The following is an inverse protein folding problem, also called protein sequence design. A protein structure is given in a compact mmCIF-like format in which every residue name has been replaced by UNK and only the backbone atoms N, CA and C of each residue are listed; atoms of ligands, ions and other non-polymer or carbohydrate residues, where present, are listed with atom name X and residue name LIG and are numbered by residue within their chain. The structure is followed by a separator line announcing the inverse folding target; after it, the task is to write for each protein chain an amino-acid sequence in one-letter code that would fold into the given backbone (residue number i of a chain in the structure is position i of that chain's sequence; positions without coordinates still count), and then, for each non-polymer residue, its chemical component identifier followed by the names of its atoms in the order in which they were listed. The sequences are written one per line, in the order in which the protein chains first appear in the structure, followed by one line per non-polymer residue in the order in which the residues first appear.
data_IF_856894111109
#
_entry.id   IF_856894111109
#
_cell.length_a   1.000
_cell.length_b   1.000
_cell.length_c   1.000
_cell.angle_alpha   90.00
_cell.angle_beta   90.00
_cell.angle_gamma   90.00
#
_symmetry.space_group_name_H-M   'P 1'
#
loop_
_entity.id
_entity.type
_entity.pdbx_description
1 polymer ?
#
# COMPACT_ATOMS: atom_id res chain seq x y z
N UNK A 1 -16.41 13.13 -3.41
CA UNK A 1 -15.98 13.74 -4.83
C UNK A 1 -14.67 12.70 -4.89
N UNK A 2 -14.78 12.30 -6.12
CA UNK A 2 -13.66 10.95 -6.99
C UNK A 2 -12.50 12.05 -7.30
N UNK A 3 -11.70 12.19 -6.47
CA UNK A 3 -10.71 13.16 -6.58
C UNK A 3 -9.93 12.51 -7.35
N UNK A 4 -9.25 12.47 -8.70
CA UNK A 4 -8.25 11.93 -9.59
C UNK A 4 -7.11 11.81 -9.47
N UNK A 5 -6.76 11.02 -8.31
CA UNK A 5 -5.64 10.41 -7.66
C UNK A 5 -5.11 9.52 -9.20
N UNK A 6 -5.62 9.08 -10.27
CA UNK A 6 -5.27 8.27 -10.94
C UNK A 6 -4.06 8.18 -12.16
N UNK A 7 -3.22 9.02 -12.23
CA UNK A 7 -2.35 9.10 -13.20
C UNK A 7 -0.91 9.54 -12.61
N UNK A 8 0.13 8.72 -12.85
CA UNK A 8 1.85 8.94 -12.57
C UNK A 8 1.90 8.89 -14.09
N UNK A 9 1.58 9.43 -14.97
CA UNK A 9 2.09 9.38 -16.37
C UNK A 9 2.90 10.38 -16.91
N UNK A 10 3.87 9.69 -16.99
CA UNK A 10 5.27 10.91 -17.56
C UNK A 10 4.86 11.51 -19.10
N UNK A 11 4.01 11.71 -19.38
CA UNK A 11 3.78 12.68 -20.22
C UNK A 11 3.07 13.79 -20.08
N UNK A 12 2.14 13.53 -18.67
CA UNK A 12 0.77 14.50 -18.58
C UNK A 12 1.48 15.44 -17.07
N UNK A 13 2.99 14.98 -16.84
CA UNK A 13 3.47 15.95 -15.53
C UNK A 13 3.07 15.45 -14.21
N UNK A 14 2.33 13.75 -14.59
CA UNK A 14 1.87 13.23 -13.02
C UNK A 14 2.49 12.85 -11.93
N UNK A 15 3.70 12.49 -12.32
CA UNK A 15 5.07 11.84 -11.52
C UNK A 15 5.70 12.94 -10.65
N UNK A 16 5.69 14.28 -11.10
CA UNK A 16 5.90 15.49 -10.50
C UNK A 16 5.26 16.04 -9.17
N UNK A 17 3.68 16.10 -10.19
CA UNK A 17 2.64 16.48 -9.62
C UNK A 17 2.58 15.50 -7.93
N UNK A 18 2.75 14.33 -8.31
CA UNK A 18 2.63 13.47 -6.83
C UNK A 18 3.58 13.16 -5.94
N UNK A 19 5.53 13.59 -6.59
CA UNK A 19 6.50 13.62 -5.84
C UNK A 19 5.98 14.92 -4.74
N UNK A 20 5.42 15.96 -5.30
CA UNK A 20 5.65 16.86 -4.43
C UNK A 20 3.91 17.11 -3.67
N UNK A 21 3.27 16.27 -3.82
CA UNK A 21 1.84 16.01 -2.89
C UNK A 21 2.12 15.21 -1.80
N UNK A 22 2.75 14.25 -1.86
CA UNK A 22 2.73 13.11 -0.95
C UNK A 22 3.43 13.03 0.29
N UNK A 23 4.43 13.75 0.56
CA UNK A 23 5.27 14.30 1.70
C UNK A 23 4.13 14.98 2.44
N UNK A 24 3.41 15.73 1.97
CA UNK A 24 2.51 16.80 2.92
C UNK A 24 0.94 15.90 2.95
N UNK A 25 0.29 15.12 2.28
CA UNK A 25 -1.06 14.17 2.71
C UNK A 25 -0.17 13.28 3.66
N UNK A 26 1.20 12.70 3.55
CA UNK A 26 1.34 11.62 4.82
C UNK A 26 1.85 12.72 5.99
N UNK A 27 2.59 13.65 6.18
CA UNK A 27 2.58 14.86 6.98
C UNK A 27 1.54 15.03 7.87
N UNK A 28 0.61 15.29 7.21
CA UNK A 28 -0.55 15.83 7.78
C UNK A 28 -1.82 15.05 8.09
N UNK A 29 -1.76 13.65 8.11
CA UNK A 29 -2.29 12.61 8.26
C UNK A 29 -1.41 12.28 10.13
N UNK A 30 -0.28 12.26 9.66
CA UNK A 30 0.38 11.56 11.04
C UNK A 30 0.09 12.77 12.28
N UNK A 31 -1.05 13.68 12.42
CA UNK A 31 -1.28 14.45 13.64
C UNK A 31 -2.78 13.83 13.83
N UNK A 32 -3.19 12.45 13.21
CA UNK A 32 -4.48 12.39 13.61
C UNK A 32 -4.34 11.22 14.28
N UNK A 33 -5.15 10.58 14.69
CA UNK A 33 -4.99 9.18 15.86
C UNK A 33 -5.77 8.22 15.36
N UNK A 34 -6.63 8.20 14.21
CA UNK A 34 -7.46 7.35 13.29
C UNK A 34 -6.98 7.69 11.87
N UNK A 35 -6.51 6.82 11.18
CA UNK A 35 -7.16 6.89 10.01
C UNK A 35 -6.78 5.68 9.08
N UNK A 36 -7.83 5.84 7.72
CA UNK A 36 -7.26 5.25 6.88
C UNK A 36 -7.37 5.82 5.49
N UNK A 37 -6.40 5.49 4.53
CA UNK A 37 -6.69 5.72 3.24
C UNK A 37 -6.26 4.35 1.82
N UNK A 38 -7.30 4.68 1.04
CA UNK A 38 -6.88 3.39 0.13
C UNK A 38 -7.03 4.09 -0.99
N UNK A 39 -6.11 3.65 -1.92
CA UNK A 39 -5.67 4.20 -3.19
C UNK A 39 -5.38 3.02 -4.82
N UNK A 40 -5.41 3.47 -5.55
CA UNK A 40 -5.19 2.73 -6.39
C UNK A 40 -3.69 3.79 -7.51
N UNK A 41 -2.73 2.60 -7.36
CA UNK A 41 -1.55 3.47 -8.32
C UNK A 41 -1.53 2.84 -9.31
N UNK A 42 -0.75 4.03 -10.70
CA UNK A 42 -0.57 3.39 -11.71
C UNK A 42 1.22 4.05 -12.62
N UNK A 43 2.19 3.65 -12.75
CA UNK A 43 2.75 4.29 -13.65
C UNK A 43 2.85 4.03 -15.07
N UNK A 44 2.97 4.86 -15.90
CA UNK A 44 3.09 4.26 -17.14
C UNK A 44 3.20 5.09 -18.26
N UNK A 45 3.77 4.83 -19.06
CA UNK A 45 4.34 5.79 -19.97
C UNK A 45 3.69 6.87 -20.96
N UNK A 46 2.48 6.38 -21.23
CA UNK A 46 1.57 7.28 -21.91
C UNK A 46 -0.15 6.60 -21.52
N UNK A 47 -0.98 7.13 -21.64
CA UNK A 47 -2.45 7.32 -21.16
C UNK A 47 -2.67 5.78 -21.84
N UNK A 48 -3.12 4.88 -21.12
CA UNK A 48 -3.77 3.34 -21.44
C UNK A 48 -2.63 2.55 -22.07
N UNK A 49 -1.08 2.93 -21.47
CA UNK A 49 -0.47 1.64 -21.94
C UNK A 49 -0.61 0.77 -20.38
N UNK A 50 0.13 -0.28 -20.89
CA UNK A 50 0.28 -1.53 -19.93
C UNK A 50 1.16 -0.53 -18.82
N UNK A 51 0.31 -0.45 -17.61
CA UNK A 51 1.23 0.19 -16.24
C UNK A 51 2.60 -0.43 -16.27
N UNK A 52 3.64 0.16 -15.90
CA UNK A 52 5.13 -0.44 -15.57
C UNK A 52 5.03 -0.92 -14.46
N UNK A 53 4.59 -0.33 -13.10
CA UNK A 53 4.24 -0.44 -12.13
C UNK A 53 2.93 -0.02 -11.69
N UNK A 54 1.88 -1.02 -10.98
CA UNK A 54 0.54 -0.84 -10.62
C UNK A 54 0.19 -1.61 -9.35
N UNK A 55 -0.41 -1.06 -8.54
CA UNK A 55 -1.17 -1.64 -7.19
C UNK A 55 -2.21 -1.07 -6.69
N UNK A 56 -3.22 -1.41 -6.03
CA UNK A 56 -4.09 -0.89 -4.63
C UNK A 56 -3.84 -0.45 -3.15
N UNK A 57 -3.58 0.10 -2.69
CA UNK A 57 -3.01 0.72 -1.38
C UNK A 57 -3.99 0.55 -0.76
N UNK A 58 -3.59 0.37 0.52
CA UNK A 58 -4.56 0.39 1.83
C UNK A 58 -3.58 0.79 3.04
N UNK A 59 -3.51 2.15 3.35
CA UNK A 59 -3.14 2.47 4.31
C UNK A 59 -3.61 2.82 5.78
N UNK A 60 -3.46 2.82 6.85
CA UNK A 60 -3.98 2.40 8.38
C UNK A 60 -3.00 2.89 9.58
N UNK A 61 -3.74 3.46 10.60
CA UNK A 61 -2.96 3.60 11.83
C UNK A 61 -4.59 4.01 12.54
N UNK A 62 -4.63 2.94 14.13
CA UNK A 62 -5.25 3.33 15.49
C UNK A 62 -4.16 3.90 16.11
N UNK A 63 -3.99 4.81 17.18
CA UNK A 63 -2.91 5.21 17.40
C UNK A 63 -3.13 4.82 18.93
N UNK A 64 -4.88 4.94 19.35
CA UNK A 64 -5.23 4.60 20.78
C UNK A 64 -5.17 3.03 20.88
N UNK A 65 -4.71 2.01 19.81
CA UNK A 65 -4.63 0.44 19.88
C UNK A 65 -3.71 0.23 19.28
N UNK A 66 -2.52 1.25 19.42
CA UNK A 66 -1.25 0.99 19.34
C UNK A 66 -0.89 0.23 17.91
N UNK A 67 -2.22 0.76 16.32
CA UNK A 67 -1.42 0.03 15.65
C UNK A 67 -1.02 0.54 14.15
N UNK A 68 -0.58 0.51 13.52
CA UNK A 68 -0.50 0.51 11.90
C UNK A 68 -0.54 -0.97 10.94
N UNK A 69 -0.58 -0.21 9.80
CA UNK A 69 -0.59 -1.08 8.75
C UNK A 69 -0.72 -0.51 7.04
N UNK A 70 0.12 -1.49 5.94
CA UNK A 70 0.17 -1.30 5.10
C UNK A 70 -0.70 -2.72 4.06
N UNK A 71 -1.27 -2.24 3.40
CA UNK A 71 -1.68 -3.56 2.24
C UNK A 71 -1.77 -3.13 1.02
N UNK A 72 -0.63 -3.62 -0.10
CA UNK A 72 -0.84 -3.57 -1.57
C UNK A 72 -1.42 -4.98 -2.16
N UNK A 73 -2.61 -4.67 -2.91
CA UNK A 73 -2.91 -6.14 -3.58
C UNK A 73 -3.08 -5.03 -5.11
N UNK A 74 -3.49 -6.31 -6.28
CA UNK A 74 -2.95 -6.00 -7.72
C UNK A 74 -1.41 -5.57 -7.79
N UNK A 75 -0.81 -5.87 -7.01
CA UNK A 75 0.55 -5.16 -7.49
C UNK A 75 1.43 -6.31 -8.31
N UNK A 76 1.74 -5.05 -9.62
CA UNK A 76 2.39 -5.69 -10.95
C UNK A 76 3.20 -4.83 -11.40
N UNK A 77 4.05 -5.49 -11.79
CA UNK A 77 5.32 -5.34 -12.68
C UNK A 77 5.39 -5.61 -14.02
N UNK A 78 5.23 -4.67 -15.11
CA UNK A 78 4.45 -4.70 -16.30
C UNK A 78 3.75 -5.86 -16.81
N UNK A 79 2.68 -5.77 -15.91
CA UNK A 79 1.70 -6.61 -15.97
C UNK A 79 1.86 -7.91 -15.22
N UNK A 80 2.68 -7.94 -14.97
CA UNK A 80 3.02 -9.36 -13.94
C UNK A 80 2.76 -9.28 -12.93
N UNK A 81 2.27 -9.76 -11.86
CA UNK A 81 2.12 -10.00 -10.48
C UNK A 81 3.41 -10.08 -9.50
N UNK A 82 3.76 -9.24 -8.66
CA UNK A 82 5.05 -9.59 -7.95
C UNK A 82 4.70 -9.13 -6.54
N UNK A 83 3.74 -9.89 -5.52
CA UNK A 83 3.90 -10.21 -3.81
C UNK A 83 4.55 -11.31 -3.75
N UNK A 84 4.58 -11.32 -1.97
CA UNK A 84 4.75 -11.94 -1.38
C UNK A 84 3.99 -13.62 -1.36
N UNK A 85 2.41 -12.73 -1.71
CA UNK A 85 0.99 -13.96 -2.38
C UNK A 85 1.93 -14.52 -2.92
N UNK A 86 2.42 -14.60 -4.18
CA UNK A 86 3.26 -15.46 -6.01
C UNK A 86 4.16 -16.24 -4.93
N UNK A 87 5.02 -15.39 -3.87
CA UNK A 87 5.90 -16.91 -3.70
C UNK A 87 5.20 -17.64 -2.43
N UNK A 88 4.14 -17.21 -1.60
CA UNK A 88 3.47 -18.14 -0.97
C UNK A 88 2.84 -19.27 -1.71
N UNK A 89 2.40 -18.75 -2.76
CA UNK A 89 1.58 -19.38 -4.05
C UNK A 89 2.79 -20.72 -4.84
N UNK A 90 3.92 -20.07 -5.02
CA UNK A 90 4.94 -20.64 -5.34
C UNK A 90 5.76 -22.03 -4.91
N UNK A 91 5.53 -21.14 -3.35
CA UNK A 91 6.49 -22.44 -2.06
C UNK A 91 5.54 -23.01 -1.37
N UNK A 92 4.42 -23.26 -1.54
CA UNK A 92 3.67 -23.88 -0.77
C UNK A 92 3.44 -25.91 -1.12
N UNK A 93 3.94 -26.17 -2.39
CA UNK A 93 3.94 -27.05 -2.62
C UNK A 93 5.39 -28.15 -2.35
N UNK A 94 6.38 -27.21 -1.99
CA UNK A 94 8.08 -27.50 -1.60
C UNK A 94 8.14 -27.62 -0.29
N UNK A 95 7.39 -26.12 0.30
CA UNK A 95 7.73 -25.70 1.68
C UNK A 95 6.89 -24.95 1.71
N UNK A 96 5.55 -25.92 2.79
CA UNK A 96 4.20 -25.01 3.28
C UNK A 96 4.49 -24.82 4.55
N UNK A 97 5.34 -25.09 5.70
CA UNK A 97 5.90 -24.03 7.14
C UNK A 97 6.62 -22.44 6.36
N UNK A 98 7.33 -22.52 5.39
CA UNK A 98 7.59 -21.33 5.07
C UNK A 98 6.57 -20.19 4.34
N UNK A 99 5.80 -20.96 3.41
CA UNK A 99 4.34 -20.63 2.71
C UNK A 99 3.71 -19.87 3.70
N UNK A 100 3.35 -21.13 5.08
CA UNK A 100 2.46 -20.02 6.29
C UNK A 100 2.88 -19.07 6.73
N UNK A 101 4.43 -19.04 7.07
CA UNK A 101 5.10 -17.88 7.95
C UNK A 101 5.05 -16.65 6.86
N UNK A 102 4.87 -16.56 5.36
CA UNK A 102 5.02 -15.62 4.70
C UNK A 102 3.63 -14.94 4.06
N UNK A 103 2.30 -16.34 4.80
CA UNK A 103 1.24 -15.96 4.37
C UNK A 103 0.50 -14.83 4.97
N UNK A 104 1.08 -14.19 6.35
CA UNK A 104 0.85 -13.74 7.48
C UNK A 104 1.10 -12.24 6.29
N UNK A 105 1.59 -12.21 5.24
CA UNK A 105 2.20 -10.43 4.94
C UNK A 105 1.61 -11.02 2.99
N UNK A 106 0.87 -11.44 2.97
CA UNK A 106 -0.22 -11.87 1.52
C UNK A 106 -0.12 -13.59 1.00
N UNK A 107 -1.18 -14.10 1.01
CA UNK A 107 -1.36 -14.67 0.44
C UNK A 107 -2.48 -15.46 -0.67
N UNK A 108 -2.53 -13.99 -1.67
CA UNK A 108 -3.07 -13.92 -2.79
C UNK A 108 -2.05 -13.57 -3.84
N UNK A 109 -2.21 -13.66 -4.97
CA UNK A 109 -0.92 -13.32 -6.17
C UNK A 109 -0.93 -11.73 -6.13
N UNK A 110 0.18 -10.89 -6.37
CA UNK A 110 0.39 -9.16 -6.14
C UNK A 110 0.03 -8.97 -4.88
N UNK A 111 -0.28 -9.63 -3.94
CA UNK A 111 -0.58 -8.79 -2.36
C UNK A 111 0.55 -9.41 -1.28
N UNK A 112 1.10 -8.04 -1.01
CA UNK A 112 2.13 -8.02 0.30
C UNK A 112 1.69 -6.60 1.13
N UNK A 113 1.72 -7.30 2.53
CA UNK A 113 1.49 -6.36 3.69
C UNK A 113 2.03 -6.15 4.84
N UNK A 114 2.03 -5.41 5.76
CA UNK A 114 2.63 -5.79 7.08
C UNK A 114 1.76 -4.66 8.35
N UNK A 115 1.59 -4.97 9.10
CA UNK A 115 0.99 -4.63 10.60
C UNK A 115 2.18 -4.48 11.41
N UNK A 116 2.26 -3.14 12.23
CA UNK A 116 3.08 -3.50 13.25
C UNK A 116 2.70 -2.77 14.41
N UNK A 117 3.32 -2.50 15.38
CA UNK A 117 2.83 -1.46 16.84
C UNK A 117 3.43 -0.36 16.59
N UNK A 118 2.57 0.57 17.28
CA UNK A 118 2.67 2.17 17.08
C UNK A 118 3.46 2.38 18.87
N UNK A 119 4.00 3.40 19.13
CA UNK A 119 4.61 3.43 20.67
C UNK A 119 3.11 4.30 20.79
N UNK A 120 2.99 4.70 21.94
CA UNK A 120 1.95 5.12 23.08
C UNK A 120 2.06 6.40 22.53
N UNK A 121 0.74 6.86 22.01
CA UNK A 121 0.37 8.15 22.06
C UNK A 121 -0.78 8.80 23.19
N UNK A 122 0.10 9.58 24.41
CA UNK A 122 -0.76 9.99 25.72
C UNK A 122 -2.69 11.19 24.70
N UNK A 123 -1.90 11.78 23.70
CA UNK A 123 -3.13 12.71 22.81
C UNK A 123 -4.18 11.71 22.69
N UNK A 124 -4.17 10.81 21.77
CA UNK A 124 -4.69 10.01 21.33
C UNK A 124 -5.27 8.70 22.38
N UNK A 125 -4.65 8.56 23.67
CA UNK A 125 -5.19 8.23 24.49
C UNK A 125 -6.29 8.73 25.67
N UNK A 126 -5.92 9.88 25.50
CA UNK A 126 -6.96 11.06 26.34
C UNK A 126 -8.09 11.51 25.84
N UNK A 127 -7.83 11.61 24.60
CA UNK A 127 -9.06 12.56 23.27
C UNK A 127 -9.92 11.32 22.74
N UNK A 128 -10.26 10.05 23.58
CA UNK A 128 -10.99 9.26 23.05
C UNK A 128 -12.45 9.41 23.53
#
# INVERSE_FOLDING_TARGET
MEYSKRDITLDNGGALTFLLAEPSRIAASLVTCHYYQKDHWSVQSTTGAVPWVAWDGQYWWDKQRQRAGARLTNFRINGISVGIGDAVIALRPLYPDLADALAAYGSSSGESGLTTTLPFDLRCALGG
#
